data_IF_437154837477
#
_entry.id   IF_437154837477
#
_cell.length_a   1.000
_cell.length_b   1.000
_cell.length_c   1.000
_cell.angle_alpha   90.00
_cell.angle_beta   90.00
_cell.angle_gamma   90.00
#
_symmetry.space_group_name_H-M   'P 1'
#
loop_
_entity.id
_entity.type
_entity.pdbx_description
1 polymer ?
#
# COMPACT_ATOMS: atom_id res chain seq x y z
N UNK A 1 1.40 19.75 -12.56
CA UNK A 1 1.12 19.44 -11.13
C UNK A 1 0.80 18.07 -11.53
N UNK A 2 1.87 16.28 -11.30
CA UNK A 2 1.07 15.21 -11.43
C UNK A 2 0.44 14.62 -10.17
N UNK A 3 -0.73 14.31 -10.13
CA UNK A 3 -1.57 13.52 -9.26
C UNK A 3 -0.73 12.58 -8.54
N UNK A 4 -0.91 12.57 -6.93
CA UNK A 4 -0.87 11.34 -6.33
C UNK A 4 -1.98 10.72 -6.66
N UNK A 5 -2.01 9.13 -6.67
CA UNK A 5 -3.05 8.28 -6.81
C UNK A 5 -4.27 8.61 -5.51
N UNK A 6 -5.18 8.31 -6.25
CA UNK A 6 -6.42 8.28 -4.89
C UNK A 6 -7.20 7.41 -5.53
N UNK A 7 -7.84 6.60 -4.29
CA UNK A 7 -8.80 5.08 -4.07
C UNK A 7 -10.37 5.96 -5.30
N UNK A 8 -10.79 4.98 -5.79
CA UNK A 8 -12.06 5.44 -6.23
C UNK A 8 -13.56 5.87 -5.47
N UNK A 9 -13.09 5.05 -4.31
CA UNK A 9 -14.02 5.14 -3.07
C UNK A 9 -12.86 5.86 -2.08
N UNK A 10 -13.53 6.85 -1.26
CA UNK A 10 -13.20 7.06 0.31
C UNK A 10 -13.06 5.79 1.30
N UNK A 11 -11.40 5.83 1.25
CA UNK A 11 -11.19 4.64 2.66
C UNK A 11 -11.22 5.36 3.81
N UNK A 12 -12.09 4.81 4.71
CA UNK A 12 -12.93 4.88 6.02
C UNK A 12 -12.58 3.57 6.92
N UNK A 13 -11.98 4.29 8.31
CA UNK A 13 -11.49 3.27 9.08
C UNK A 13 -12.00 3.97 10.75
N UNK A 14 -12.87 3.61 11.32
CA UNK A 14 -13.02 3.87 12.80
C UNK A 14 -13.77 5.24 12.45
N UNK A 15 -13.99 5.73 11.48
CA UNK A 15 -15.25 6.60 11.30
C UNK A 15 -13.90 8.06 10.43
N UNK A 16 -12.87 7.49 10.91
CA UNK A 16 -11.96 8.51 9.93
C UNK A 16 -11.37 8.17 8.38
N UNK A 17 -11.87 9.20 8.00
CA UNK A 17 -11.53 9.01 5.97
C UNK A 17 -10.39 8.92 5.96
N UNK A 18 -8.93 8.40 5.00
CA UNK A 18 -7.90 8.34 4.85
C UNK A 18 -7.65 9.68 4.16
N UNK A 19 -6.25 10.29 4.18
CA UNK A 19 -5.97 11.02 3.31
C UNK A 19 -5.61 9.84 1.78
N UNK A 20 -5.23 10.42 0.72
CA UNK A 20 -4.59 9.54 -0.90
C UNK A 20 -3.56 8.75 -0.13
N UNK A 21 -1.89 9.80 0.58
CA UNK A 21 -1.03 9.02 1.42
C UNK A 21 -1.26 7.89 2.28
N UNK A 22 -2.08 7.89 3.20
CA UNK A 22 -2.83 6.83 4.29
C UNK A 22 -3.48 5.91 3.21
N UNK A 23 -4.55 6.09 2.53
CA UNK A 23 -5.13 5.22 1.56
C UNK A 23 -3.82 4.39 0.71
N UNK A 24 -3.16 4.88 0.30
CA UNK A 24 -2.36 4.15 -0.54
C UNK A 24 -1.15 2.85 0.16
N UNK A 25 -0.88 3.46 1.17
CA UNK A 25 0.00 2.52 2.23
C UNK A 25 -0.71 1.61 3.03
N UNK A 26 -2.09 1.66 2.87
CA UNK A 26 -3.29 0.64 3.56
C UNK A 26 -3.53 0.05 2.91
N UNK A 27 -4.06 -0.12 1.48
CA UNK A 27 -4.29 -0.79 0.45
C UNK A 27 -3.06 -1.50 -0.20
N UNK A 28 -1.37 -0.95 0.08
CA UNK A 28 -0.49 -1.60 -0.63
C UNK A 28 -0.37 -2.70 0.73
N UNK A 29 -0.31 -2.53 1.95
CA UNK A 29 -0.16 -3.35 3.02
C UNK A 29 -1.24 -4.26 2.96
N UNK A 30 -1.75 -4.23 2.94
CA UNK A 30 -3.16 -5.39 3.10
C UNK A 30 -3.11 -6.12 1.93
N UNK A 31 -3.05 -5.62 1.04
CA UNK A 31 -2.71 -6.44 -0.69
C UNK A 31 -1.52 -7.29 -0.39
N UNK A 32 0.09 -6.65 -0.01
CA UNK A 32 0.84 -7.27 0.33
C UNK A 32 1.18 -8.09 1.81
N UNK A 33 0.20 -8.02 2.45
CA UNK A 33 0.00 -8.94 3.91
C UNK A 33 -0.75 -10.44 3.17
N UNK A 34 -1.37 -9.83 1.97
CA UNK A 34 -2.55 -11.46 1.80
C UNK A 34 -1.49 -12.23 0.77
N UNK A 35 -0.56 -11.95 -0.15
CA UNK A 35 0.20 -12.24 -1.21
C UNK A 35 1.62 -13.09 -0.12
N UNK A 36 1.86 -12.86 0.80
CA UNK A 36 2.95 -13.18 1.86
C UNK A 36 2.45 -14.13 2.77
N UNK A 37 1.02 -14.08 3.34
CA UNK A 37 0.19 -15.11 3.97
C UNK A 37 0.99 -15.13 5.46
N UNK A 38 1.35 -13.92 5.75
CA UNK A 38 1.96 -13.85 7.11
C UNK A 38 3.02 -14.42 7.64
N UNK A 39 4.04 -14.49 6.66
CA UNK A 39 5.49 -15.08 6.89
C UNK A 39 6.22 -13.78 6.87
N UNK A 40 5.69 -12.60 7.08
CA UNK A 40 6.57 -11.10 7.49
C UNK A 40 5.49 -11.09 8.83
N UNK A 41 6.29 -10.18 9.63
CA UNK A 41 5.66 -9.82 10.72
C UNK A 41 5.50 -7.98 9.86
N UNK A 42 4.52 -7.62 10.86
CA UNK A 42 3.84 -6.00 10.87
C UNK A 42 4.83 -4.97 10.83
N UNK A 43 6.48 -5.26 11.37
CA UNK A 43 7.23 -3.73 11.34
C UNK A 43 7.61 -3.98 9.98
N UNK A 44 7.73 -5.33 9.34
CA UNK A 44 8.62 -5.13 8.08
C UNK A 44 7.30 -4.83 6.94
N UNK A 45 6.15 -5.17 7.44
CA UNK A 45 5.35 -4.99 6.05
C UNK A 45 5.08 -3.39 6.38
N UNK A 46 5.21 -2.28 7.76
CA UNK A 46 5.17 -1.04 7.23
C UNK A 46 6.20 -0.79 6.84
N UNK A 47 7.17 -0.90 6.89
CA UNK A 47 8.56 -0.81 6.60
C UNK A 47 9.10 -0.47 4.93
N UNK A 48 8.45 -1.85 4.91
CA UNK A 48 8.27 -1.80 3.06
C UNK A 48 7.25 -0.48 2.49
N UNK A 49 6.55 -0.66 2.65
CA UNK A 49 4.86 0.43 2.56
C UNK A 49 5.86 1.84 2.54
N UNK A 50 6.15 1.72 3.77
CA UNK A 50 7.09 3.45 3.39
C UNK A 50 8.10 3.91 2.78
N UNK A 51 9.19 2.39 2.40
CA UNK A 51 9.93 2.92 1.13
C UNK A 51 9.73 2.94 -0.11
N UNK A 52 8.61 2.26 -0.20
CA UNK A 52 8.10 2.27 -1.58
C UNK A 52 7.20 3.18 -2.21
N UNK A 53 6.50 3.87 -1.35
CA UNK A 53 5.87 5.30 -1.10
C UNK A 53 6.02 6.05 -1.55
N UNK A 54 7.60 6.76 -1.64
CA UNK A 54 8.03 7.92 -2.10
C UNK A 54 8.09 7.99 -3.65
N UNK A 55 8.34 6.34 -4.27
CA UNK A 55 8.25 6.48 -6.00
C UNK A 55 7.67 5.78 -6.50
N UNK A 56 6.58 5.48 -5.64
CA UNK A 56 5.82 4.86 -6.24
C UNK A 56 3.67 5.45 -5.99
N UNK A 57 3.75 6.57 -5.14
CA UNK A 57 2.43 7.43 -4.80
C UNK A 57 1.64 7.73 -5.47
N UNK A 58 2.17 7.46 -7.32
CA UNK A 58 1.38 7.45 -8.46
C UNK A 58 0.54 6.38 -8.77
N UNK A 59 1.14 5.35 -8.52
CA UNK A 59 0.67 4.25 -9.20
C UNK A 59 -0.40 3.49 -7.80
N UNK A 60 -0.92 2.43 -8.59
CA UNK A 60 -1.52 1.67 -8.21
C UNK A 60 -0.89 0.86 -6.81
N UNK A 61 -1.63 1.24 -5.57
CA UNK A 61 -1.09 0.14 -4.97
C UNK A 61 -0.94 -1.26 -4.53
N UNK A 62 -2.13 -1.69 -5.78
CA UNK A 62 -2.33 -3.39 -5.73
C UNK A 62 -1.00 -3.60 -6.10
N UNK A 63 -1.44 -2.67 -7.63
CA UNK A 63 -0.57 -3.36 -8.97
C UNK A 63 1.22 -3.04 -8.54
N UNK A 64 1.80 -2.20 -7.11
CA UNK A 64 2.67 -2.56 -6.72
C UNK A 64 2.78 -3.38 -5.52
N UNK A 65 2.23 -3.67 -4.92
CA UNK A 65 1.97 -5.43 -3.60
C UNK A 65 2.25 -6.24 -5.10
N UNK A 66 1.57 -6.50 -5.98
CA UNK A 66 1.95 -7.70 -6.67
C UNK A 66 3.32 -7.60 -7.26
N UNK A 67 3.66 -7.03 -7.80
CA UNK A 67 5.57 -6.56 -8.52
C UNK A 67 6.36 -6.88 -7.41
N UNK A 68 5.91 -6.47 -5.84
CA UNK A 68 7.01 -6.30 -5.00
C UNK A 68 6.99 -7.78 -4.75
N UNK A 69 5.93 -8.74 -4.65
CA UNK A 69 6.36 -10.09 -4.27
C UNK A 69 6.70 -10.88 -5.23
N UNK A 70 6.50 -10.63 -6.72
CA UNK A 70 6.86 -11.28 -7.48
C UNK A 70 8.22 -11.25 -7.69
N UNK A 71 8.84 -9.98 -7.28
CA UNK A 71 10.18 -9.57 -7.32
C UNK A 71 10.89 -10.35 -5.61
N UNK A 72 9.99 -10.78 -4.89
CA UNK A 72 10.90 -11.33 -3.45
C UNK A 72 10.95 -13.31 -3.56
N UNK A 73 10.03 -13.42 -4.63
CA UNK A 73 9.86 -14.97 -4.49
C UNK A 73 10.63 -15.32 -5.70
#
# INVERSE_FOLDING_TARGET
MTAIWKPEQPVVIAGYTLTPAEAWLRCFTQEFSSLVKGEITLELLADRAIELYPTNARRDPIEVALEEFERSA
#
